data_IF_843647689898
#
_entry.id   IF_843647689898
#
_cell.length_a   1.000
_cell.length_b   1.000
_cell.length_c   1.000
_cell.angle_alpha   90.00
_cell.angle_beta   90.00
_cell.angle_gamma   90.00
#
_symmetry.space_group_name_H-M   'P 1'
#
loop_
_entity.id
_entity.type
_entity.pdbx_description
1 polymer ?
#
# COMPACT_ATOMS: atom_id res chain seq x y z
N UNK A 1 -17.09 -36.48 7.56
CA UNK A 1 -17.42 -34.82 7.15
C UNK A 1 -16.56 -34.01 7.90
N UNK A 2 -15.91 -33.33 6.78
CA UNK A 2 -14.33 -31.98 7.45
C UNK A 2 -13.37 -32.63 8.01
N UNK A 3 -12.28 -32.86 7.26
CA UNK A 3 -10.71 -33.23 8.03
C UNK A 3 -10.66 -31.43 7.15
N UNK A 4 -9.52 -30.87 8.35
CA UNK A 4 -8.26 -30.08 8.30
C UNK A 4 -8.45 -29.07 7.30
N UNK A 5 -8.25 -28.08 8.66
CA UNK A 5 -7.25 -26.77 8.26
C UNK A 5 -5.87 -27.23 8.52
N UNK A 6 -4.96 -27.03 8.08
CA UNK A 6 -3.75 -26.15 8.37
C UNK A 6 -3.14 -25.23 7.47
N UNK A 7 -2.60 -24.28 7.80
CA UNK A 7 -1.44 -23.87 6.88
C UNK A 7 -2.05 -22.44 6.34
N UNK A 8 -2.17 -21.29 6.70
CA UNK A 8 -2.29 -19.57 5.73
C UNK A 8 -0.81 -19.66 5.17
N UNK A 9 -0.41 -20.14 3.98
CA UNK A 9 0.36 -19.50 3.21
C UNK A 9 0.65 -18.19 2.74
N UNK A 10 1.27 -17.45 3.32
CA UNK A 10 1.54 -16.23 2.52
C UNK A 10 2.29 -16.29 1.02
N UNK A 11 1.51 -16.03 0.31
CA UNK A 11 2.28 -15.97 -0.85
C UNK A 11 1.32 -14.32 -1.39
N UNK A 12 2.67 -13.28 -1.41
CA UNK A 12 2.70 -12.10 -2.13
C UNK A 12 3.87 -11.58 -2.74
N UNK A 13 4.05 -11.12 -3.93
CA UNK A 13 4.81 -11.12 -4.58
C UNK A 13 4.94 -12.67 -6.04
N UNK A 14 4.26 -12.85 -6.56
CA UNK A 14 3.74 -13.31 -8.25
C UNK A 14 3.91 -12.31 -9.20
N UNK A 15 4.96 -11.78 -10.12
CA UNK A 15 4.68 -11.11 -11.21
C UNK A 15 6.09 -10.59 -11.89
N UNK A 16 6.62 -11.40 -12.64
CA UNK A 16 6.82 -11.34 -14.26
C UNK A 16 6.96 -12.70 -14.72
N UNK A 17 6.07 -13.62 -15.32
CA UNK A 17 6.26 -14.61 -16.39
C UNK A 17 5.75 -13.85 -17.76
N UNK A 18 6.44 -13.42 -18.74
CA UNK A 18 5.90 -12.97 -20.30
C UNK A 18 5.76 -14.58 -20.66
N UNK A 19 4.63 -14.55 -21.26
CA UNK A 19 4.42 -15.40 -22.40
C UNK A 19 4.52 -15.33 -23.79
N UNK A 20 5.80 -15.98 -24.06
CA UNK A 20 6.28 -15.88 -25.25
C UNK A 20 5.79 -17.25 -26.38
N UNK A 21 4.68 -16.94 -26.97
CA UNK A 21 4.25 -17.73 -28.27
C UNK A 21 5.27 -17.44 -28.95
N UNK A 22 5.34 -18.89 -29.97
CA UNK A 22 6.75 -19.57 -30.52
C UNK A 22 7.26 -18.88 -31.32
N UNK A 23 8.53 -18.81 -31.50
CA UNK A 23 8.96 -19.02 -33.05
C UNK A 23 10.58 -19.54 -32.95
N UNK A 24 10.71 -21.08 -33.35
CA UNK A 24 11.73 -21.53 -33.62
C UNK A 24 13.17 -20.78 -34.01
N UNK A 25 14.65 -20.47 -33.59
CA UNK A 25 15.53 -20.97 -34.24
C UNK A 25 16.79 -21.30 -33.94
N UNK A 26 17.49 -22.02 -33.52
CA UNK A 26 18.50 -23.01 -33.21
C UNK A 26 19.67 -22.22 -32.71
N UNK A 27 20.50 -22.53 -31.52
CA UNK A 27 21.84 -22.06 -31.06
C UNK A 27 22.45 -20.99 -30.91
N UNK A 28 22.92 -20.43 -29.35
CA UNK A 28 23.99 -20.26 -29.17
C UNK A 28 23.57 -20.73 -27.30
N UNK A 29 24.16 -21.86 -26.76
CA UNK A 29 24.42 -22.75 -25.40
C UNK A 29 25.25 -21.63 -25.03
N UNK A 30 24.67 -20.35 -24.45
CA UNK A 30 25.09 -20.28 -22.82
C UNK A 30 24.15 -20.00 -21.46
N UNK A 31 23.85 -21.04 -21.00
CA UNK A 31 23.27 -20.87 -20.11
C UNK A 31 22.68 -19.54 -19.10
N UNK A 32 21.42 -19.63 -19.96
CA UNK A 32 20.20 -18.74 -18.98
C UNK A 32 19.92 -19.58 -18.02
N UNK A 33 20.61 -19.80 -16.91
CA UNK A 33 20.55 -19.97 -15.51
C UNK A 33 18.82 -19.07 -15.37
N UNK A 34 18.12 -20.38 -14.93
CA UNK A 34 16.59 -19.32 -14.77
C UNK A 34 16.83 -18.30 -13.02
N UNK A 35 17.05 -17.47 -13.10
CA UNK A 35 17.02 -16.56 -12.57
C UNK A 35 15.50 -16.22 -12.36
N UNK A 36 14.94 -17.03 -11.35
CA UNK A 36 13.78 -16.07 -10.83
C UNK A 36 14.38 -15.06 -9.98
N UNK A 37 14.29 -13.45 -10.87
CA UNK A 37 14.17 -12.71 -10.34
C UNK A 37 13.13 -12.03 -9.45
N UNK A 38 13.69 -12.11 -7.91
CA UNK A 38 12.21 -12.28 -7.45
C UNK A 38 13.01 -11.71 -6.12
N UNK A 39 12.69 -10.11 -6.08
CA UNK A 39 12.78 -9.43 -5.15
C UNK A 39 11.73 -9.18 -4.08
N UNK A 40 11.93 -9.67 -3.30
CA UNK A 40 11.37 -10.18 -1.63
C UNK A 40 11.23 -8.94 -0.74
N UNK A 41 10.24 -8.12 -0.34
CA UNK A 41 9.72 -7.04 0.50
C UNK A 41 9.62 -7.25 2.18
N UNK A 42 9.99 -7.53 2.90
CA UNK A 42 9.23 -7.90 4.11
C UNK A 42 8.13 -6.44 4.61
N UNK A 43 7.91 -5.63 4.08
CA UNK A 43 7.38 -4.32 4.09
C UNK A 43 5.93 -4.95 3.38
N UNK A 44 4.77 -5.05 4.33
CA UNK A 44 3.45 -5.13 3.45
C UNK A 44 2.30 -4.70 4.33
N UNK A 45 1.28 -5.74 4.40
CA UNK A 45 0.18 -4.71 5.00
C UNK A 45 -0.39 -5.43 6.55
N UNK A 46 0.50 -6.38 6.82
CA UNK A 46 0.55 -6.43 8.18
C UNK A 46 1.22 -5.50 9.39
N UNK A 47 2.71 -5.27 8.30
CA UNK A 47 3.40 -4.20 9.34
C UNK A 47 2.30 -2.62 9.25
N UNK A 48 1.91 -2.22 8.15
CA UNK A 48 0.85 -1.52 7.99
C UNK A 48 -0.31 -1.42 9.09
N UNK A 49 -1.26 -2.57 9.34
CA UNK A 49 -1.93 -2.59 10.11
C UNK A 49 -1.47 -2.12 11.70
N UNK A 50 -0.33 -2.88 11.89
CA UNK A 50 0.53 -3.34 13.38
C UNK A 50 0.54 -1.43 13.70
N UNK A 51 1.60 -1.11 12.73
CA UNK A 51 1.90 0.49 13.08
C UNK A 51 0.91 1.30 12.94
N UNK A 52 -0.15 1.74 12.39
CA UNK A 52 -1.65 1.51 12.40
C UNK A 52 -2.29 1.86 13.96
N UNK A 53 -2.20 0.50 14.24
CA UNK A 53 -2.73 0.04 15.87
C UNK A 53 -1.78 1.01 16.93
N UNK A 54 -0.31 0.76 16.74
CA UNK A 54 0.93 1.83 17.72
C UNK A 54 0.06 2.64 17.53
N UNK A 55 0.34 3.47 16.47
CA UNK A 55 -0.63 4.98 16.34
C UNK A 55 -1.46 5.75 16.97
N UNK A 56 -2.50 4.70 17.09
CA UNK A 56 -3.95 4.64 17.33
C UNK A 56 -4.06 4.64 19.02
N UNK A 57 -3.45 3.62 19.17
CA UNK A 57 -3.35 2.96 20.86
C UNK A 57 -2.53 3.93 21.86
N UNK A 58 -1.22 5.02 21.23
CA UNK A 58 -0.39 5.69 21.78
C UNK A 58 -1.64 7.67 22.25
N UNK A 59 -2.11 7.85 20.73
CA UNK A 59 -2.76 8.44 20.78
C UNK A 59 -4.17 8.95 21.24
N UNK A 60 -5.24 7.82 21.07
CA UNK A 60 -6.54 8.13 21.04
C UNK A 60 -7.07 6.92 22.06
N UNK A 61 -6.74 5.37 21.76
CA UNK A 61 -7.73 4.32 22.11
C UNK A 61 -7.15 3.05 21.76
N UNK A 62 -6.95 2.15 22.75
CA UNK A 62 -6.07 1.39 23.00
C UNK A 62 -6.49 0.03 22.33
N UNK A 63 -6.58 0.11 20.98
CA UNK A 63 -7.01 -1.26 19.91
C UNK A 63 -5.91 -2.21 19.56
N UNK A 64 -5.08 -2.78 20.46
CA UNK A 64 -4.09 -3.59 19.92
C UNK A 64 -4.71 -4.92 19.90
N UNK A 65 -5.62 -5.43 20.60
CA UNK A 65 -6.16 -6.60 20.51
C UNK A 65 -7.11 -6.49 18.84
N UNK A 66 -7.68 -5.77 18.62
CA UNK A 66 -8.60 -5.03 17.79
C UNK A 66 -8.27 -4.97 16.26
N UNK A 67 -7.05 -6.29 15.61
CA UNK A 67 -7.07 -6.24 14.38
C UNK A 67 -7.86 -6.08 13.20
N UNK A 68 -8.91 -6.63 13.30
CA UNK A 68 -9.72 -6.71 12.53
C UNK A 68 -10.55 -5.43 11.74
N UNK A 69 -11.13 -4.73 13.24
CA UNK A 69 -11.63 -3.61 13.20
C UNK A 69 -10.62 -2.65 12.54
N UNK A 70 -9.30 -2.61 12.84
CA UNK A 70 -8.14 -1.60 12.42
C UNK A 70 -7.67 -1.89 10.70
N UNK A 71 -7.81 -3.13 10.15
CA UNK A 71 -7.71 -3.49 8.82
C UNK A 71 -8.50 -2.67 8.06
N UNK A 72 -10.03 -2.98 8.67
CA UNK A 72 -11.19 -2.66 7.74
C UNK A 72 -11.07 -1.02 8.09
N UNK A 73 -10.82 -0.12 9.07
CA UNK A 73 -9.97 1.33 9.25
C UNK A 73 -9.11 1.79 7.72
N UNK A 74 -7.86 0.93 7.88
CA UNK A 74 -7.05 0.76 7.25
C UNK A 74 -7.24 0.94 5.65
N UNK A 75 -8.60 -0.07 5.11
CA UNK A 75 -8.95 0.06 3.85
C UNK A 75 -10.05 0.91 3.49
N UNK A 76 -10.72 1.34 4.37
CA UNK A 76 -12.17 2.25 4.03
C UNK A 76 -11.20 3.80 4.20
N UNK A 77 -10.12 4.04 4.72
CA UNK A 77 -9.76 4.87 5.43
C UNK A 77 -8.59 6.20 4.51
N UNK A 78 -7.24 4.42 4.65
CA UNK A 78 -6.03 5.42 3.85
C UNK A 78 -5.97 5.32 2.83
N UNK A 79 -5.13 6.34 1.92
CA UNK A 79 -4.95 6.54 0.71
C UNK A 79 -3.41 6.72 0.64
N UNK A 80 -2.94 6.48 -0.37
CA UNK A 80 -1.38 6.95 -0.86
C UNK A 80 -1.68 8.27 -1.73
N UNK A 81 -0.86 9.32 -0.70
CA UNK A 81 -0.40 10.55 -0.97
C UNK A 81 0.35 11.02 -2.63
N UNK A 82 0.03 11.89 -3.37
CA UNK A 82 1.20 12.10 -4.65
C UNK A 82 2.23 13.01 -4.09
N UNK A 83 1.61 13.79 -3.06
CA UNK A 83 2.44 14.68 -2.49
C UNK A 83 2.72 15.34 -1.14
N UNK A 84 3.57 14.29 -0.50
CA UNK A 84 3.24 13.64 0.98
C UNK A 84 3.55 14.96 1.79
N UNK A 85 4.49 16.16 1.02
CA UNK A 85 4.43 17.06 1.94
C UNK A 85 3.46 18.22 1.65
N UNK A 86 2.93 18.43 0.88
CA UNK A 86 1.86 19.01 0.65
C UNK A 86 0.50 18.49 1.58
N UNK A 87 0.67 17.42 1.70
CA UNK A 87 -0.77 17.20 2.26
C UNK A 87 -0.56 17.30 3.95
N UNK A 88 0.73 17.04 4.29
CA UNK A 88 1.35 17.44 5.36
C UNK A 88 1.22 18.99 6.54
N UNK A 89 0.94 19.48 5.68
CA UNK A 89 0.80 21.31 5.31
C UNK A 89 -0.60 21.25 5.77
N UNK A 90 -1.49 20.43 4.72
CA UNK A 90 -2.85 20.82 4.88
C UNK A 90 -3.53 19.90 6.73
N UNK A 91 -2.88 18.79 6.52
CA UNK A 91 -2.77 17.91 7.84
C UNK A 91 -2.74 18.95 9.33
N UNK A 92 -1.79 19.65 8.98
CA UNK A 92 -1.59 20.24 10.13
C UNK A 92 -2.19 21.87 10.56
N UNK A 93 -3.50 21.87 9.68
CA UNK A 93 -4.23 23.14 9.58
C UNK A 93 -5.50 22.66 10.61
N UNK A 94 -6.08 23.37 11.82
CA UNK A 94 -7.03 23.20 12.44
C UNK A 94 -8.32 23.78 11.68
N UNK A 95 -9.50 23.00 12.21
CA UNK A 95 -10.83 23.17 11.30
C UNK A 95 -11.10 22.49 10.81
N UNK A 96 -11.79 23.33 10.08
CA UNK A 96 -12.11 23.19 8.66
C UNK A 96 -11.70 23.15 7.01
N UNK A 97 -10.50 24.07 7.38
CA UNK A 97 -9.64 24.03 6.54
C UNK A 97 -9.08 22.53 6.38
N UNK A 98 -8.91 21.56 7.41
CA UNK A 98 -8.27 20.47 6.90
C UNK A 98 -8.70 19.37 6.06
N UNK A 99 -8.47 19.00 5.27
CA UNK A 99 -9.13 19.15 4.23
C UNK A 99 -9.41 16.98 4.54
N UNK A 100 -7.91 16.76 5.32
CA UNK A 100 -7.83 15.25 5.47
C UNK A 100 -8.09 14.46 6.86
N UNK A 101 -8.62 15.29 7.56
CA UNK A 101 -9.11 15.23 8.80
C UNK A 101 -10.50 14.40 8.68
N UNK A 102 -10.81 12.89 8.95
CA UNK A 102 -11.81 11.96 8.90
C UNK A 102 -12.18 11.63 10.32
N UNK A 103 -13.16 11.65 10.89
CA UNK A 103 -13.64 10.72 11.70
C UNK A 103 -14.95 9.32 11.43
N UNK A 104 -14.13 8.15 12.02
CA UNK A 104 -14.42 7.11 11.80
C UNK A 104 -15.26 6.72 12.92
N UNK A 105 -16.47 6.50 13.00
CA UNK A 105 -17.04 5.33 13.73
C UNK A 105 -16.62 3.82 13.75
N UNK A 106 -16.06 3.11 14.70
CA UNK A 106 -15.97 2.08 15.26
C UNK A 106 -17.70 0.93 15.40
N UNK A 107 -17.49 0.01 14.60
CA UNK A 107 -18.58 -1.01 15.30
C UNK A 107 -18.76 -1.38 16.44
N UNK A 108 -20.45 -0.93 17.49
CA UNK A 108 -19.80 -1.37 19.01
C UNK A 108 -20.95 -2.91 18.99
N UNK A 109 -20.45 -3.72 17.72
CA UNK A 109 -21.51 -5.18 17.65
C UNK A 109 -22.85 -5.32 17.99
N UNK A 110 -23.35 -4.46 18.21
CA UNK A 110 -24.53 -4.75 18.89
C UNK A 110 -25.31 -3.61 17.75
N UNK A 111 -25.40 -2.51 17.41
CA UNK A 111 -26.31 -1.70 16.38
C UNK A 111 -25.04 -1.45 14.95
N UNK A 112 -24.07 -1.37 14.96
CA UNK A 112 -23.06 -0.98 14.30
C UNK A 112 -22.30 -2.24 13.90
N UNK A 113 -22.41 -3.34 13.03
CA UNK A 113 -21.44 -4.65 12.73
C UNK A 113 -20.42 -4.20 11.62
N UNK A 114 -20.25 -2.96 10.66
CA UNK A 114 -19.05 -2.76 9.76
C UNK A 114 -19.40 -0.70 10.39
N UNK A 115 -17.75 -0.25 10.66
CA UNK A 115 -17.52 0.89 11.04
C UNK A 115 -17.92 1.75 9.53
N UNK A 116 -18.23 2.63 9.72
CA UNK A 116 -17.87 3.73 8.92
C UNK A 116 -17.55 4.99 9.27
N UNK A 117 -17.07 6.46 7.82
CA UNK A 117 -16.75 7.32 8.35
C UNK A 117 -17.80 8.18 8.35
N UNK A 118 -17.62 9.12 8.89
CA UNK A 118 -18.75 10.34 8.99
C UNK A 118 -18.38 11.37 7.92
N UNK A 119 -19.74 12.07 7.53
CA UNK A 119 -19.52 12.75 6.47
C UNK A 119 -19.03 14.33 7.17
N UNK A 120 -18.18 15.21 6.42
CA UNK A 120 -17.60 16.32 6.90
C UNK A 120 -18.43 16.80 7.44
N UNK A 121 -19.67 17.05 6.99
CA UNK A 121 -21.38 17.85 7.73
C UNK A 121 -21.69 17.27 9.74
N UNK A 122 -21.55 16.34 9.47
CA UNK A 122 -21.75 15.53 11.03
C UNK A 122 -20.59 15.41 11.81
N UNK A 123 -19.33 15.73 11.48
CA UNK A 123 -18.08 15.88 12.16
C UNK A 123 -18.08 16.78 13.30
N UNK A 124 -17.90 16.63 14.27
CA UNK A 124 -17.49 17.82 15.63
C UNK A 124 -16.51 17.86 15.83
N UNK A 125 -16.12 19.61 15.46
CA UNK A 125 -14.34 19.54 15.39
C UNK A 125 -13.88 19.71 17.18
N UNK A 126 -14.61 19.61 17.86
CA UNK A 126 -14.11 20.03 19.34
C UNK A 126 -13.76 18.01 19.55
N UNK A 127 -13.98 17.19 18.81
CA UNK A 127 -14.11 15.99 18.85
C UNK A 127 -14.61 14.72 20.17
N UNK A 128 -15.64 15.73 20.97
CA UNK A 128 -16.42 15.36 21.97
C UNK A 128 -17.60 15.17 21.15
N UNK A 129 -17.88 13.85 20.69
CA UNK A 129 -19.60 13.42 20.59
C UNK A 129 -20.20 12.88 22.13
N UNK A 130 -21.57 13.21 21.71
CA UNK A 130 -22.10 13.08 23.03
C UNK A 130 -23.10 11.60 22.99
N UNK A 131 -22.93 11.16 21.41
CA UNK A 131 -23.30 9.84 21.35
C UNK A 131 -22.70 9.12 21.93
N UNK A 132 -23.23 7.35 22.74
CA UNK A 132 -21.83 7.31 23.27
C UNK A 132 -21.38 6.11 22.07
N UNK A 133 -21.01 6.68 20.97
CA UNK A 133 -20.70 6.06 19.73
C UNK A 133 -18.83 6.47 19.63
N UNK A 134 -17.72 5.20 19.96
CA UNK A 134 -16.74 5.17 19.67
C UNK A 134 -16.16 5.55 18.38
N UNK A 135 -15.76 6.99 18.16
CA UNK A 135 -15.13 7.85 17.28
C UNK A 135 -13.85 7.86 17.21
N UNK A 136 -13.07 7.37 15.94
CA UNK A 136 -11.60 6.95 15.70
C UNK A 136 -11.16 8.57 14.82
N UNK A 137 -10.82 9.68 15.39
CA UNK A 137 -10.53 10.50 14.25
C UNK A 137 -9.27 10.62 14.01
N UNK A 138 -9.30 10.27 12.40
CA UNK A 138 -7.90 10.44 11.96
C UNK A 138 -7.49 11.49 10.86
N UNK A 139 -6.11 11.46 11.19
CA UNK A 139 -5.06 12.79 10.54
C UNK A 139 -4.21 12.57 9.13
N UNK A 140 -3.46 12.61 9.49
CA UNK A 140 -2.29 12.46 8.80
C UNK A 140 -1.62 11.17 8.74
N UNK A 141 -2.33 10.18 9.46
CA UNK A 141 -1.97 8.53 9.46
C UNK A 141 -2.32 8.04 8.81
N UNK A 142 -3.47 8.78 7.81
CA UNK A 142 -3.97 7.97 6.51
C UNK A 142 -3.19 8.31 5.38
N UNK A 143 -2.03 9.28 5.20
CA UNK A 143 -1.51 8.90 3.98
C UNK A 143 0.06 8.67 4.51
N UNK A 144 0.39 9.08 5.74
CA UNK A 144 1.61 8.68 6.21
C UNK A 144 1.93 6.51 6.12
N UNK A 145 1.20 5.90 7.10
CA UNK A 145 0.91 4.68 7.17
C UNK A 145 1.42 4.16 5.78
N UNK A 146 0.95 4.36 5.01
CA UNK A 146 1.15 3.62 2.78
C UNK A 146 2.86 3.79 2.60
N UNK A 147 2.46 5.19 3.31
CA UNK A 147 4.08 6.14 2.86
C UNK A 147 4.96 4.86 3.08
N UNK A 148 4.83 4.12 4.25
CA UNK A 148 6.07 3.60 4.79
C UNK A 148 6.05 2.21 3.62
N UNK A 149 5.65 1.98 2.59
CA UNK A 149 5.62 0.74 1.45
C UNK A 149 6.88 1.65 0.70
N UNK A 150 6.42 2.82 -0.05
CA UNK A 150 7.65 3.67 -0.72
C UNK A 150 8.95 4.36 -0.05
N UNK A 151 8.79 4.27 1.37
CA UNK A 151 10.37 4.67 2.38
C UNK A 151 10.10 4.48 3.44
N UNK A 152 10.56 3.01 3.61
CA UNK A 152 10.14 2.29 4.78
C UNK A 152 11.58 2.98 6.41
N UNK A 153 12.64 3.26 5.57
CA UNK A 153 13.32 4.76 6.63
C UNK A 153 12.88 5.19 7.42
N UNK A 154 11.29 5.44 7.26
CA UNK A 154 10.82 6.69 8.26
C UNK A 154 10.76 6.34 9.66
N UNK A 155 10.31 4.56 9.66
CA UNK A 155 10.02 3.97 10.84
C UNK A 155 11.41 3.52 11.59
N UNK A 156 12.57 3.28 10.52
CA UNK A 156 13.57 3.08 10.92
C UNK A 156 13.91 1.66 10.39
N UNK A 157 13.20 1.05 9.58
CA UNK A 157 13.47 -0.07 8.97
C UNK A 157 14.36 0.33 7.66
N UNK A 158 15.71 -0.80 7.59
CA UNK A 158 16.35 -0.22 6.80
C UNK A 158 16.06 -1.53 5.88
N UNK A 159 15.29 -1.31 5.01
CA UNK A 159 15.04 -2.10 3.74
C UNK A 159 14.45 -0.95 2.60
N UNK A 160 14.48 -1.35 0.54
CA UNK A 160 13.80 -0.96 0.20
C UNK A 160 12.87 -0.55 -0.13
N UNK A 161 12.44 0.68 -0.84
CA UNK A 161 10.60 0.73 -1.03
C UNK A 161 10.61 0.22 -2.40
N UNK A 162 9.19 0.16 -2.50
CA UNK A 162 8.86 -0.22 -4.10
C UNK A 162 9.48 -0.27 -5.11
N UNK A 163 9.43 1.39 -5.41
CA UNK A 163 9.92 1.92 -6.68
C UNK A 163 11.52 1.09 -6.65
N UNK A 164 12.16 1.35 -5.78
CA UNK A 164 13.68 1.09 -5.74
C UNK A 164 13.57 -0.09 -5.91
N UNK A 165 12.67 -1.20 -5.30
CA UNK A 165 12.87 -2.86 -5.76
C UNK A 165 12.76 -2.71 -7.19
N UNK A 166 11.70 -2.11 -7.77
CA UNK A 166 11.70 -2.10 -9.26
C UNK A 166 12.74 -2.02 -9.80
N UNK A 167 13.34 -0.84 -9.99
CA UNK A 167 14.17 -0.43 -10.58
C UNK A 167 15.65 -1.08 -10.28
N UNK A 168 15.97 -1.63 -8.79
CA UNK A 168 16.85 -2.80 -8.62
C UNK A 168 16.34 -4.42 -9.68
N UNK A 169 15.09 -4.74 -9.64
CA UNK A 169 15.28 -5.67 -10.16
C UNK A 169 15.57 -5.75 -11.65
N UNK A 170 14.86 -4.92 -11.75
CA UNK A 170 14.65 -4.53 -14.04
C UNK A 170 16.38 -4.60 -14.01
N UNK A 171 17.09 -3.11 -12.81
CA UNK A 171 18.59 -3.49 -14.04
C UNK A 171 19.12 -4.73 -13.56
N UNK A 172 18.97 -5.43 -12.91
CA UNK A 172 20.08 -6.51 -12.35
C UNK A 172 19.39 -7.72 -14.29
N UNK A 173 18.52 -7.23 -15.00
CA UNK A 173 18.28 -7.85 -16.07
C UNK A 173 19.27 -7.19 -17.39
N UNK A 174 19.73 -7.98 -18.34
CA UNK A 174 20.56 -7.49 -19.39
C UNK A 174 19.67 -6.29 -19.93
N UNK A 175 20.84 -5.14 -20.56
CA UNK A 175 20.06 -4.04 -20.69
C UNK A 175 19.13 -3.84 -22.35
N UNK A 176 18.94 -5.16 -22.68
CA UNK A 176 18.04 -5.37 -23.91
C UNK A 176 16.66 -5.84 -23.32
N UNK A 177 17.11 -6.27 -22.42
CA UNK A 177 15.26 -6.36 -22.07
C UNK A 177 14.68 -5.57 -21.26
N UNK A 178 15.81 -4.96 -20.46
CA UNK A 178 15.21 -3.63 -19.49
C UNK A 178 13.87 -2.66 -19.92
N UNK A 179 14.02 -2.29 -21.28
CA UNK A 179 13.00 -1.54 -21.46
C UNK A 179 11.51 -2.11 -21.69
N UNK A 180 11.58 -3.26 -22.11
CA UNK A 180 10.27 -4.27 -22.12
C UNK A 180 9.54 -4.64 -21.20
N UNK A 181 10.77 -4.59 -19.53
CA UNK A 181 10.08 -5.03 -18.23
C UNK A 181 9.51 -3.62 -18.24
N UNK A 182 10.18 -2.46 -17.95
CA UNK A 182 9.59 -0.97 -17.73
C UNK A 182 8.24 -0.60 -18.40
N UNK A 183 7.91 -1.13 -19.25
CA UNK A 183 6.51 -1.12 -20.48
C UNK A 183 5.80 -2.07 -19.79
N UNK A 184 5.64 -3.28 -18.95
CA UNK A 184 4.96 -4.08 -18.72
C UNK A 184 4.87 -4.51 -17.18
N UNK A 185 4.96 -3.13 -16.29
CA UNK A 185 4.41 -3.75 -14.70
C UNK A 185 3.26 -3.72 -14.60
N UNK A 186 2.91 -4.89 -14.11
CA UNK A 186 1.59 -5.58 -13.31
C UNK A 186 1.13 -5.13 -11.65
N UNK A 187 0.59 -4.09 -11.49
CA UNK A 187 0.02 -3.91 -9.59
C UNK A 187 -0.74 -5.28 -9.69
N UNK A 188 -0.36 -6.35 -8.48
CA UNK A 188 -1.42 -7.22 -7.81
C UNK A 188 -1.18 -7.38 -6.32
N UNK A 189 -2.15 -8.16 -5.73
CA UNK A 189 -2.60 -8.37 -4.41
C UNK A 189 -3.13 -6.90 -3.58
N UNK A 190 -3.39 -7.51 -2.89
CA UNK A 190 -4.30 -6.32 -1.14
C UNK A 190 -3.98 -4.71 -1.10
N UNK A 191 -2.38 -4.93 -0.74
CA UNK A 191 -2.08 -3.72 -1.05
C UNK A 191 -2.24 -2.67 -1.86
N UNK A 192 -2.37 -2.91 -3.59
CA UNK A 192 -2.47 -2.14 -4.27
C UNK A 192 -3.79 -1.72 -4.41
N UNK A 193 -4.85 -2.06 -4.26
CA UNK A 193 -6.45 -1.44 -3.79
C UNK A 193 -6.66 -0.09 -3.44
N UNK A 194 -5.03 0.42 -2.12
CA UNK A 194 -5.38 1.30 -1.97
C UNK A 194 -5.61 2.69 -2.95
N UNK A 195 -6.37 3.71 -2.90
CA UNK A 195 -6.55 5.17 -3.82
C UNK A 195 -5.03 5.59 -3.97
N UNK A 196 -4.36 5.79 -5.73
CA UNK A 196 -3.95 6.34 -5.93
C UNK A 196 -2.10 6.07 -5.68
N UNK A 197 -2.17 4.37 -5.21
CA UNK A 197 -1.40 3.52 -4.88
C UNK A 197 -0.51 3.11 -6.31
N UNK A 198 -1.15 2.78 -7.65
CA UNK A 198 -0.82 3.09 -9.45
C UNK A 198 0.08 4.35 -9.76
N UNK A 199 -1.07 5.30 -9.35
CA UNK A 199 -0.40 6.91 -9.96
C UNK A 199 0.94 6.96 -9.20
N UNK A 200 1.15 6.56 -7.91
CA UNK A 200 2.36 6.55 -7.17
C UNK A 200 3.44 6.16 -7.28
N UNK A 201 3.18 4.87 -8.13
CA UNK A 201 4.42 3.51 -8.29
C UNK A 201 4.64 4.33 -9.80
N UNK A 202 3.80 4.23 -11.07
CA UNK A 202 4.50 5.36 -11.86
C UNK A 202 5.17 5.94 -11.93
N UNK A 203 4.72 6.92 -11.20
CA UNK A 203 5.70 8.78 -10.85
C UNK A 203 7.22 8.11 -10.19
N UNK A 204 7.28 7.72 -8.99
CA UNK A 204 8.12 7.00 -8.37
C UNK A 204 9.19 6.00 -9.55
N UNK A 205 8.56 4.95 -10.07
CA UNK A 205 9.35 4.33 -11.40
C UNK A 205 9.49 5.52 -12.24
N UNK A 206 8.85 5.83 -12.88
CA UNK A 206 9.57 7.02 -13.58
C UNK A 206 10.40 7.96 -12.90
N UNK A 207 10.66 8.67 -12.22
CA UNK A 207 11.55 9.24 -11.99
C UNK A 207 13.00 8.56 -11.27
N UNK A 208 12.78 7.13 -11.14
CA UNK A 208 14.02 6.49 -11.38
C UNK A 208 14.51 5.92 -13.10
N UNK A 209 13.46 5.96 -13.88
CA UNK A 209 14.10 5.00 -15.20
C UNK A 209 14.94 5.94 -15.71
N UNK A 210 15.31 5.67 -16.72
CA UNK A 210 15.89 6.41 -17.86
C UNK A 210 14.75 7.16 -18.48
N UNK A 211 15.39 8.45 -19.06
CA UNK A 211 14.18 8.91 -19.79
C UNK A 211 13.55 8.39 -21.10
N UNK A 212 14.50 7.46 -22.14
CA UNK A 212 14.13 6.51 -22.95
C UNK A 212 13.48 5.57 -23.03
N UNK A 213 13.35 5.38 -21.61
CA UNK A 213 12.29 4.16 -21.51
C UNK A 213 11.04 4.35 -21.23
N UNK A 214 9.61 3.48 -21.86
CA UNK A 214 8.75 4.10 -21.89
C UNK A 214 7.88 2.98 -20.25
N UNK A 215 7.70 3.63 -19.73
CA UNK A 215 7.14 3.07 -18.00
C UNK A 215 5.84 3.22 -18.34
N UNK A 216 4.92 2.02 -18.11
CA UNK A 216 3.38 1.73 -17.83
C UNK A 216 3.21 0.73 -16.97
N UNK A 217 2.25 1.01 -16.30
CA UNK A 217 2.16 0.45 -14.69
C UNK A 217 0.70 -0.10 -14.91
N UNK A 218 -0.11 -1.50 -15.33
CA UNK A 218 -1.20 -2.21 -15.58
C UNK A 218 -1.80 -2.14 -13.80
N UNK A 219 -2.65 -1.87 -13.32
CA UNK A 219 -3.58 -2.37 -12.61
C UNK A 219 -4.79 -2.76 -13.26
N UNK A 220 -4.60 -4.45 -13.20
CA UNK A 220 -6.06 -4.99 -13.52
C UNK A 220 -7.08 -4.52 -12.68
N UNK A 221 -8.29 -4.35 -13.65
CA UNK A 221 -9.74 -3.96 -12.76
C UNK A 221 -10.01 -5.66 -11.73
N UNK A 222 -10.96 -5.84 -10.97
CA UNK A 222 -10.72 -7.06 -10.36
C UNK A 222 -12.92 -6.95 -10.94
#
# INVERSE_FOLDING_TARGET
MFHRNPMCSFREVESICGQTDGLMDDAASHSISSLELRSRLNVGGKLLSNHLKEIISYRQLHVMDETYVINQVKEDVCYVSQQFYKDMKVAQLKGEENTILTDYVLPDFSTIRKGYCKERKDMIWSGKYPSGEQVLRLSNERFAVPEIMFHPSDIGIQEMGIPEAIRCAVESLTPEMQPHMYQNIVLTGGSSLFPGYRDRVFADVRSLSPDEFRVSVTLPEK
#
